data_IF_285739295213
#
_entry.id   IF_285739295213
#
_cell.length_a   1.000
_cell.length_b   1.000
_cell.length_c   1.000
_cell.angle_alpha   90.00
_cell.angle_beta   90.00
_cell.angle_gamma   90.00
#
_symmetry.space_group_name_H-M   'P 1'
#
loop_
_entity.id
_entity.type
_entity.pdbx_description
1 polymer ?
#
# COMPACT_ATOMS: atom_id res chain seq x y z
N UNK A 1 -10.85 -19.61 -16.44
CA UNK A 1 -9.82 -17.89 -16.80
C UNK A 1 -10.82 -17.80 -17.84
N UNK A 2 -11.36 -16.37 -17.71
CA UNK A 2 -11.97 -15.52 -18.40
C UNK A 2 -11.20 -15.03 -19.36
N UNK A 3 -11.08 -15.11 -20.99
CA UNK A 3 -9.80 -14.71 -22.09
C UNK A 3 -11.03 -13.56 -22.47
N UNK A 4 -10.50 -12.72 -23.08
CA UNK A 4 -11.42 -11.88 -24.28
C UNK A 4 -10.34 -11.34 -24.95
N UNK A 5 -10.37 -11.16 -26.35
CA UNK A 5 -9.70 -10.11 -27.86
C UNK A 5 -10.83 -8.95 -27.44
N UNK A 6 -9.88 -7.94 -28.00
CA UNK A 6 -10.63 -6.80 -28.22
C UNK A 6 -9.97 -6.03 -29.32
N UNK A 7 -10.12 -5.23 -30.35
CA UNK A 7 -9.76 -4.15 -31.34
C UNK A 7 -10.54 -2.77 -31.19
N UNK A 8 -9.35 -2.42 -31.35
CA UNK A 8 -9.72 -0.82 -31.05
C UNK A 8 -8.85 -0.01 -31.98
N UNK A 9 -9.24 1.55 -32.13
CA UNK A 9 -8.09 2.62 -32.83
C UNK A 9 -6.64 2.46 -32.06
N UNK A 10 -6.53 2.22 -31.05
CA UNK A 10 -5.54 2.47 -30.22
C UNK A 10 -5.51 1.27 -29.15
N UNK A 11 -4.13 0.85 -28.31
CA UNK A 11 -4.65 0.18 -27.36
C UNK A 11 -5.05 0.17 -26.37
N UNK A 12 -5.10 1.30 -26.07
CA UNK A 12 -5.42 1.87 -24.55
C UNK A 12 -7.12 1.79 -24.55
N UNK A 13 -7.68 2.51 -26.48
CA UNK A 13 -9.14 2.26 -26.13
C UNK A 13 -9.35 0.65 -26.24
N UNK A 14 -8.84 -0.03 -27.09
CA UNK A 14 -8.96 -1.61 -26.87
C UNK A 14 -8.93 -2.50 -25.54
N UNK A 15 -8.09 -2.02 -24.57
CA UNK A 15 -7.96 -2.18 -23.00
C UNK A 15 -9.24 -2.19 -22.49
N UNK A 16 -9.25 -0.40 -22.57
CA UNK A 16 -10.73 -0.17 -21.63
C UNK A 16 -11.74 -0.54 -22.46
N UNK A 17 -12.23 -0.92 -23.44
CA UNK A 17 -13.70 -1.98 -24.20
C UNK A 17 -13.26 -3.40 -23.61
N UNK A 18 -12.01 -3.93 -23.04
CA UNK A 18 -12.02 -5.59 -22.28
C UNK A 18 -12.24 -4.98 -20.68
N UNK A 19 -11.92 -4.55 -20.25
CA UNK A 19 -11.80 -4.58 -18.93
C UNK A 19 -13.81 -3.98 -18.73
N UNK A 20 -13.99 -2.84 -19.43
CA UNK A 20 -15.86 -2.65 -19.69
C UNK A 20 -16.38 -3.87 -19.50
N UNK A 21 -15.74 -4.90 -20.72
CA UNK A 21 -16.77 -6.26 -21.29
C UNK A 21 -16.74 -6.93 -20.07
N UNK A 22 -15.59 -6.95 -19.57
CA UNK A 22 -15.08 -7.84 -18.57
C UNK A 22 -15.69 -7.73 -16.83
N UNK A 23 -15.93 -6.42 -17.42
CA UNK A 23 -16.56 -6.20 -15.38
C UNK A 23 -15.64 -6.00 -14.64
N UNK A 24 -14.18 -5.98 -14.65
CA UNK A 24 -13.45 -6.10 -13.96
C UNK A 24 -12.02 -4.44 -14.12
N UNK A 25 -11.17 -4.80 -13.06
CA UNK A 25 -10.35 -3.57 -12.67
C UNK A 25 -8.99 -3.77 -14.31
N UNK A 26 -7.86 -3.03 -14.31
CA UNK A 26 -6.71 -3.58 -14.88
C UNK A 26 -5.85 -3.88 -14.16
N UNK A 27 -5.97 -3.72 -12.84
CA UNK A 27 -4.95 -4.88 -11.76
C UNK A 27 -5.27 -6.53 -11.98
N UNK A 28 -6.25 -6.81 -12.03
CA UNK A 28 -7.23 -8.12 -12.19
C UNK A 28 -6.80 -8.80 -13.53
N UNK A 29 -6.39 -8.23 -14.43
CA UNK A 29 -6.22 -8.88 -15.88
C UNK A 29 -4.74 -8.76 -16.58
N UNK A 30 -4.49 -10.10 -16.80
CA UNK A 30 -3.17 -10.01 -17.69
C UNK A 30 -3.67 -9.55 -19.04
N UNK A 31 -2.95 -8.74 -19.75
CA UNK A 31 -2.70 -7.71 -21.22
C UNK A 31 -1.44 -8.25 -22.10
N UNK A 32 -2.08 -9.22 -22.63
CA UNK A 32 -1.30 -9.18 -23.87
C UNK A 32 -1.18 -8.73 -25.38
N UNK A 33 -0.66 -7.63 -25.88
CA UNK A 33 -0.77 -6.88 -26.75
C UNK A 33 -0.17 -7.81 -28.10
N UNK A 34 -1.30 -8.16 -28.85
CA UNK A 34 -1.33 -8.79 -30.22
C UNK A 34 -1.04 -7.90 -31.64
N UNK A 35 -1.40 -6.73 -31.13
CA UNK A 35 -1.13 -5.61 -32.46
C UNK A 35 -0.96 -4.34 -32.35
N UNK A 36 -0.06 -3.60 -32.17
CA UNK A 36 -0.46 -2.26 -31.37
C UNK A 36 -1.21 -1.46 -32.50
N UNK A 37 -1.18 -1.72 -33.63
CA UNK A 37 -1.99 -1.03 -34.87
C UNK A 37 -0.95 0.02 -35.39
N UNK A 38 -1.41 -0.11 -36.93
CA UNK A 38 -0.87 1.14 -37.44
C UNK A 38 -1.77 2.11 -38.13
N UNK A 39 -1.32 3.33 -37.94
CA UNK A 39 -1.79 4.48 -39.03
C UNK A 39 -1.88 4.13 -39.90
N UNK A 40 -2.75 4.03 -40.90
CA UNK A 40 -2.57 3.90 -42.24
C UNK A 40 -1.93 5.48 -43.05
N UNK A 41 -1.09 5.37 -43.62
CA UNK A 41 -0.84 6.04 -44.77
C UNK A 41 -2.12 6.95 -46.34
N UNK A 42 -2.42 8.61 -45.83
CA UNK A 42 -3.59 8.61 -46.75
C UNK A 42 -4.92 7.94 -46.44
N UNK A 43 -4.76 7.25 -45.56
CA UNK A 43 -6.34 7.04 -44.67
C UNK A 43 -6.80 5.65 -46.19
N UNK A 44 -5.72 5.32 -46.45
CA UNK A 44 -5.99 3.58 -46.90
C UNK A 44 -5.46 2.62 -46.01
N UNK A 45 -6.30 1.41 -45.25
CA UNK A 45 -5.54 0.41 -44.52
C UNK A 45 -5.22 1.00 -42.73
N UNK A 46 -5.83 1.39 -42.14
CA UNK A 46 -5.83 1.57 -40.62
C UNK A 46 -5.71 -0.25 -40.20
N UNK A 47 -4.65 -0.51 -40.12
CA UNK A 47 -4.75 -1.95 -39.02
C UNK A 47 -5.10 -1.48 -37.44
N UNK A 48 -6.42 -1.85 -36.80
CA UNK A 48 -6.49 -1.58 -35.38
C UNK A 48 -5.17 -2.51 -34.58
N UNK A 49 -5.04 -1.58 -33.45
CA UNK A 49 -5.06 -2.45 -32.08
C UNK A 49 -5.65 -3.80 -31.78
N UNK A 50 -4.67 -4.48 -31.26
CA UNK A 50 -5.65 -5.53 -30.64
C UNK A 50 -4.59 -6.24 -29.60
N UNK A 51 -5.64 -6.50 -28.33
CA UNK A 51 -5.41 -6.99 -26.93
C UNK A 51 -6.25 -8.03 -26.76
N UNK A 52 -5.31 -9.11 -26.25
CA UNK A 52 -6.10 -10.07 -25.43
C UNK A 52 -6.05 -9.99 -24.01
N UNK A 53 -6.81 -9.95 -23.54
CA UNK A 53 -6.99 -9.60 -21.38
C UNK A 53 -7.69 -10.29 -20.89
N UNK A 54 -7.02 -11.13 -20.11
CA UNK A 54 -7.05 -12.35 -19.37
C UNK A 54 -7.41 -12.11 -18.01
N UNK A 55 -8.74 -12.75 -17.16
CA UNK A 55 -8.76 -12.39 -15.91
C UNK A 55 -8.25 -13.48 -15.10
N UNK A 56 -7.49 -12.54 -14.10
CA UNK A 56 -6.31 -13.34 -13.34
C UNK A 56 -7.47 -13.82 -12.31
N UNK A 57 -7.79 -15.28 -12.16
CA UNK A 57 -8.49 -15.48 -11.22
C UNK A 57 -8.01 -15.79 -10.03
N UNK A 58 -6.19 -15.81 -9.57
CA UNK A 58 -5.74 -15.80 -8.89
C UNK A 58 -5.82 -14.28 -7.82
N UNK A 59 -6.41 -13.26 -8.80
CA UNK A 59 -6.15 -11.83 -8.22
C UNK A 59 -7.57 -11.58 -7.48
N UNK A 60 -8.67 -12.10 -7.70
CA UNK A 60 -10.14 -11.97 -7.89
C UNK A 60 -9.88 -12.98 -6.16
N UNK A 61 -9.16 -14.25 -6.49
CA UNK A 61 -9.61 -15.11 -4.81
C UNK A 61 -8.84 -14.57 -3.84
N UNK A 62 -7.47 -13.85 -4.06
CA UNK A 62 -6.79 -12.96 -2.95
C UNK A 62 -7.87 -12.00 -2.57
N UNK A 63 -8.39 -11.47 -3.30
CA UNK A 63 -9.14 -9.67 -2.66
C UNK A 63 -10.13 -10.87 -1.29
N UNK A 64 -11.32 -11.80 -2.89
CA UNK A 64 -12.33 -12.18 -2.33
C UNK A 64 -12.38 -12.79 -0.38
N UNK A 65 -11.11 -13.70 -0.78
CA UNK A 65 -10.27 -14.31 0.41
C UNK A 65 -10.29 -13.20 1.85
N UNK A 66 -9.54 -12.35 1.60
CA UNK A 66 -8.76 -11.17 2.45
C UNK A 66 -10.09 -10.68 3.27
N UNK A 67 -10.86 -10.20 2.18
CA UNK A 67 -12.16 -9.30 2.83
C UNK A 67 -12.73 -10.37 4.01
N UNK A 68 -13.07 -11.92 3.20
CA UNK A 68 -13.71 -12.81 4.31
C UNK A 68 -13.04 -13.10 5.49
N UNK A 69 -11.59 -13.08 5.44
CA UNK A 69 -10.87 -13.34 6.22
C UNK A 69 -10.87 -11.58 7.35
N UNK A 70 -10.70 -10.77 6.41
CA UNK A 70 -10.81 -9.37 7.76
C UNK A 70 -12.34 -9.52 8.15
N UNK A 71 -13.19 -9.57 7.73
CA UNK A 71 -14.52 -9.21 8.37
C UNK A 71 -14.86 -10.45 9.34
N UNK A 72 -14.11 -11.63 9.26
CA UNK A 72 -14.28 -12.98 10.23
C UNK A 72 -13.82 -12.49 11.26
N UNK A 73 -12.46 -11.69 11.25
CA UNK A 73 -11.73 -11.64 12.19
C UNK A 73 -12.23 -10.50 13.09
N UNK A 74 -13.05 -8.81 12.53
CA UNK A 74 -13.18 -7.86 13.21
C UNK A 74 -14.55 -8.53 13.96
N UNK A 75 -15.24 -9.38 13.31
CA UNK A 75 -16.18 -9.94 14.19
C UNK A 75 -16.30 -10.98 15.23
N UNK A 76 -15.24 -11.61 14.99
CA UNK A 76 -14.39 -12.56 16.04
C UNK A 76 -14.10 -11.40 17.60
N UNK A 77 -13.30 -10.06 17.45
CA UNK A 77 -12.83 -9.57 18.09
C UNK A 77 -13.98 -8.48 18.48
N UNK A 78 -15.15 -8.66 18.02
CA UNK A 78 -16.40 -7.19 18.22
C UNK A 78 -16.23 -6.04 17.85
N UNK A 79 -15.57 -5.61 16.99
CA UNK A 79 -15.03 -4.58 15.93
C UNK A 79 -16.32 -4.04 15.43
N UNK A 80 -16.87 -3.36 15.79
CA UNK A 80 -17.86 -2.17 14.35
C UNK A 80 -16.89 -1.67 13.20
N UNK A 81 -16.63 -2.43 12.22
CA UNK A 81 -16.53 -1.55 11.27
C UNK A 81 -16.16 -2.24 9.40
N UNK A 82 -16.38 -1.09 8.51
CA UNK A 82 -16.54 -1.98 7.40
C UNK A 82 -14.77 -2.22 6.47
N UNK A 83 -14.61 -2.94 5.69
CA UNK A 83 -13.91 -2.73 5.23
C UNK A 83 -13.73 -2.86 3.38
N UNK A 84 -13.22 -1.82 3.24
CA UNK A 84 -13.43 -1.52 1.90
C UNK A 84 -12.01 -1.88 0.77
N UNK A 85 -11.86 -2.09 -0.46
CA UNK A 85 -10.92 -1.94 -0.94
C UNK A 85 -10.46 -0.89 -2.06
N UNK A 86 -9.58 -0.35 -1.59
CA UNK A 86 -8.93 0.66 -2.22
C UNK A 86 -8.25 0.44 -3.45
N UNK A 87 -7.37 -0.62 -3.58
CA UNK A 87 -6.52 -0.88 -4.99
C UNK A 87 -6.52 -2.47 -4.62
N UNK A 88 -6.77 -2.83 -6.31
CA UNK A 88 -7.14 -4.42 -6.22
C UNK A 88 -5.35 -5.10 -6.39
N UNK A 89 -4.83 -4.84 -7.28
CA UNK A 89 -3.46 -4.97 -7.12
C UNK A 89 -2.89 -3.46 -8.33
N UNK A 90 -1.41 -3.58 -7.84
CA UNK A 90 -0.17 -2.26 -9.02
C UNK A 90 0.54 -3.41 -9.28
N UNK A 91 0.83 -3.70 -10.66
CA UNK A 91 2.07 -4.08 -11.47
C UNK A 91 3.22 -3.73 -10.33
N UNK A 92 3.74 -4.98 -10.43
CA UNK A 92 5.43 -4.57 -9.48
C UNK A 92 5.32 -4.53 -8.37
N UNK A 93 4.21 -3.92 -7.37
CA UNK A 93 4.24 -3.56 -6.01
C UNK A 93 3.22 -4.01 -5.12
N UNK A 94 3.42 -5.15 -4.55
CA UNK A 94 2.18 -5.63 -3.66
C UNK A 94 1.01 -6.16 -4.36
N UNK A 95 0.04 -6.69 -3.22
CA UNK A 95 -1.22 -6.82 -3.30
C UNK A 95 -2.05 -5.88 -3.17
N UNK A 96 -3.37 -6.60 -3.19
CA UNK A 96 -4.80 -5.49 -2.75
C UNK A 96 -4.36 -5.01 -1.04
N UNK A 97 -4.69 -3.06 -1.17
CA UNK A 97 -4.68 -2.51 -0.24
C UNK A 97 -6.37 -2.57 0.21
N UNK A 98 -6.56 -2.48 1.49
CA UNK A 98 -7.48 -2.69 2.21
C UNK A 98 -7.51 -1.30 2.97
N UNK A 99 -8.95 -0.89 3.03
CA UNK A 99 -8.89 0.32 3.75
C UNK A 99 -10.39 -0.03 5.23
N UNK A 100 -9.65 0.07 6.50
CA UNK A 100 -10.92 0.05 7.45
C UNK A 100 -11.69 0.97 7.82
N UNK A 101 -13.46 1.14 8.18
CA UNK A 101 -13.86 2.15 8.95
C UNK A 101 -14.38 2.46 9.90
N UNK A 102 -15.04 2.93 10.81
CA UNK A 102 -15.94 2.62 11.39
C UNK A 102 -16.01 3.39 12.80
N UNK A 103 -16.48 3.37 13.47
CA UNK A 103 -16.84 3.55 15.04
C UNK A 103 -15.65 2.77 15.94
N UNK A 104 -15.34 1.73 16.16
CA UNK A 104 -14.38 1.03 16.37
C UNK A 104 -13.32 0.86 15.99
N UNK A 105 -12.97 1.53 14.63
CA UNK A 105 -11.65 1.54 14.31
C UNK A 105 -10.48 1.67 14.81
N UNK A 106 -10.34 2.81 15.63
CA UNK A 106 -9.39 3.16 16.34
C UNK A 106 -8.99 1.98 17.28
N UNK A 107 -9.53 0.39 17.88
CA UNK A 107 -9.10 -0.07 18.70
C UNK A 107 -8.45 -0.80 17.61
N UNK A 108 -8.30 -0.73 16.17
CA UNK A 108 -7.59 -1.70 15.20
C UNK A 108 -6.03 -1.22 15.39
N UNK A 109 -6.00 0.24 15.15
CA UNK A 109 -5.03 0.56 15.05
C UNK A 109 -3.95 0.45 16.22
N UNK A 110 -4.26 0.87 17.59
CA UNK A 110 -3.64 0.11 19.21
C UNK A 110 -2.44 0.79 19.01
N UNK A 111 -1.99 1.15 20.11
CA UNK A 111 -0.95 1.63 20.71
C UNK A 111 0.10 2.31 19.50
N UNK A 112 0.25 3.15 18.71
CA UNK A 112 1.25 3.19 17.56
C UNK A 112 0.83 2.50 16.49
N UNK A 113 -0.24 2.00 16.20
CA UNK A 113 -0.62 1.27 15.16
C UNK A 113 0.26 -0.32 15.04
N UNK A 114 0.99 -0.11 16.72
CA UNK A 114 1.03 -2.09 16.79
C UNK A 114 -0.07 -2.76 16.75
N UNK A 115 -1.14 -2.80 16.99
CA UNK A 115 -2.40 -3.53 16.44
C UNK A 115 -2.62 -3.97 15.28
N UNK A 116 -2.28 -2.40 14.54
CA UNK A 116 -2.65 -2.79 12.95
C UNK A 116 -1.54 -3.66 12.12
N UNK A 117 -0.36 -3.63 12.54
CA UNK A 117 0.66 -4.05 12.31
C UNK A 117 0.46 -5.88 12.38
N UNK A 118 0.02 -6.03 13.86
CA UNK A 118 0.12 -7.73 13.80
C UNK A 118 -1.37 -8.17 13.67
N UNK A 119 -2.28 -7.33 13.07
CA UNK A 119 -3.72 -7.58 12.80
C UNK A 119 -3.14 -7.92 10.96
N UNK A 120 -2.53 -7.23 10.75
CA UNK A 120 -2.44 -7.13 9.47
C UNK A 120 -1.42 -8.06 8.73
N UNK A 121 -0.48 -8.72 9.70
CA UNK A 121 0.25 -9.69 9.83
C UNK A 121 -0.66 -11.18 9.93
N UNK A 122 -1.48 -11.10 10.29
CA UNK A 122 -2.39 -12.12 11.18
C UNK A 122 -3.48 -12.38 9.90
N UNK A 123 -3.82 -11.58 9.10
CA UNK A 123 -4.49 -11.77 7.93
C UNK A 123 -3.80 -12.01 6.85
N UNK A 124 -2.77 -12.03 6.64
CA UNK A 124 -1.65 -12.39 5.39
C UNK A 124 -1.31 -13.71 5.94
N UNK A 125 -1.01 -13.68 7.12
CA UNK A 125 -1.09 -15.13 7.54
C UNK A 125 -2.42 -16.37 6.88
N UNK A 126 -3.51 -16.18 7.50
CA UNK A 126 -4.06 -16.63 7.09
C UNK A 126 -4.64 -17.33 5.85
N UNK A 127 -4.72 -15.82 4.65
CA UNK A 127 -4.91 -15.63 3.61
C UNK A 127 -3.73 -16.59 2.64
N UNK A 128 -2.53 -16.34 2.94
CA UNK A 128 -1.41 -17.34 2.64
C UNK A 128 -1.31 -18.10 3.18
N UNK A 129 -2.14 -18.86 3.62
CA UNK A 129 -2.32 -20.32 3.96
C UNK A 129 -3.66 -20.87 3.39
N UNK A 130 -5.20 -19.98 3.07
CA UNK A 130 -5.77 -20.73 2.78
C UNK A 130 -5.22 -20.40 1.07
N UNK A 131 -4.41 -19.90 0.49
CA UNK A 131 -4.24 -19.90 -0.58
C UNK A 131 -3.02 -20.64 -1.04
N UNK A 132 -2.38 -21.48 -0.34
CA UNK A 132 -1.27 -22.02 -0.38
C UNK A 132 0.40 -21.46 -0.71
N UNK A 133 0.21 -20.13 -0.99
CA UNK A 133 1.21 -19.20 -1.54
C UNK A 133 1.32 -18.07 -0.11
N UNK A 134 2.45 -17.28 -0.59
CA UNK A 134 2.56 -15.87 0.59
C UNK A 134 1.73 -15.29 -0.24
N UNK A 135 0.74 -14.76 0.65
CA UNK A 135 -0.44 -13.39 0.22
C UNK A 135 0.56 -11.92 0.98
N UNK A 136 0.64 -11.60 -0.44
CA UNK A 136 0.86 -9.90 -0.60
C UNK A 136 -0.49 -8.83 -0.23
N UNK A 137 -0.85 -8.36 1.02
CA UNK A 137 -1.58 -7.01 1.26
C UNK A 137 -1.34 -5.85 1.94
N UNK A 138 -1.77 -5.04 1.98
CA UNK A 138 -1.99 -3.85 2.80
C UNK A 138 -2.81 -3.57 3.75
N UNK A 139 -3.28 -3.39 4.59
CA UNK A 139 -4.18 -3.02 5.18
C UNK A 139 -4.33 -1.65 6.34
N UNK A 140 -4.95 -0.47 5.81
CA UNK A 140 -4.82 0.59 6.79
C UNK A 140 -5.89 0.96 7.25
N UNK A 141 -6.41 1.93 8.41
CA UNK A 141 -7.33 2.15 8.98
C UNK A 141 -7.79 3.76 8.44
N UNK A 142 -8.88 4.09 8.11
CA UNK A 142 -9.13 5.71 8.45
C UNK A 142 -7.77 6.68 7.72
N UNK A 143 -6.40 6.02 6.86
CA UNK A 143 -5.63 6.79 6.38
C UNK A 143 -4.73 6.81 7.84
N UNK A 144 -4.68 6.10 8.67
CA UNK A 144 -3.67 6.10 10.20
C UNK A 144 -1.82 6.22 9.31
N UNK A 145 -1.61 5.54 8.59
CA UNK A 145 -0.28 5.51 8.15
C UNK A 145 0.14 7.59 7.69
N UNK A 146 -0.76 7.90 6.78
CA UNK A 146 -0.39 9.04 6.51
C UNK A 146 -0.44 10.03 7.67
N UNK A 147 -1.08 9.88 8.46
CA UNK A 147 -2.00 10.88 9.83
C UNK A 147 -0.14 10.87 10.73
N UNK A 148 -0.05 9.21 10.77
CA UNK A 148 1.38 8.59 11.83
C UNK A 148 2.74 10.01 11.51
N UNK A 149 2.47 9.38 10.05
CA UNK A 149 3.81 9.70 9.36
C UNK A 149 3.86 11.56 9.33
N UNK A 150 2.99 11.94 9.38
CA UNK A 150 2.93 13.75 9.24
C UNK A 150 3.54 13.73 10.91
N UNK A 151 2.69 13.05 11.89
CA UNK A 151 2.71 13.47 13.71
C UNK A 151 4.45 12.93 13.56
N UNK A 152 5.13 12.22 13.03
CA UNK A 152 6.44 11.71 13.51
C UNK A 152 7.22 13.38 12.48
N UNK A 153 6.81 13.28 11.29
CA UNK A 153 8.17 14.88 11.17
C UNK A 153 7.33 15.86 11.69
N UNK A 154 6.21 16.21 11.90
CA UNK A 154 5.92 17.39 13.18
C UNK A 154 6.69 17.28 14.53
N UNK A 155 6.65 15.78 15.07
CA UNK A 155 7.40 15.83 16.15
C UNK A 155 9.49 16.04 15.97
N UNK A 156 9.78 15.76 14.72
CA UNK A 156 10.93 15.38 14.38
C UNK A 156 11.45 17.32 14.25
N UNK A 157 11.26 17.90 13.79
CA UNK A 157 11.16 19.15 13.33
C UNK A 157 11.32 20.15 15.24
N UNK A 158 9.87 19.77 15.91
CA UNK A 158 9.62 20.20 17.06
C UNK A 158 11.46 19.95 17.62
N UNK A 159 11.41 17.99 17.79
CA UNK A 159 12.65 18.10 18.35
C UNK A 159 14.07 18.69 17.82
N UNK A 160 14.33 18.50 16.63
CA UNK A 160 15.63 18.93 16.28
C UNK A 160 15.77 20.58 16.69
N UNK A 161 14.32 21.56 16.89
CA UNK A 161 14.55 23.04 17.30
C UNK A 161 14.96 22.95 18.34
N UNK A 162 14.81 21.92 19.00
CA UNK A 162 15.06 22.21 20.63
C UNK A 162 16.22 21.43 21.02
N UNK A 163 16.77 20.52 20.24
CA UNK A 163 18.70 20.11 20.07
C UNK A 163 19.28 21.45 19.40
N UNK A 164 18.87 22.19 18.51
CA UNK A 164 19.53 23.08 17.97
C UNK A 164 20.22 24.50 19.29
N UNK A 165 18.71 24.75 19.76
CA UNK A 165 18.46 25.46 20.92
C UNK A 165 19.57 25.57 22.49
N UNK A 166 19.26 24.09 22.50
CA UNK A 166 20.03 23.55 23.97
C UNK A 166 21.62 22.71 23.94
N UNK A 167 21.76 22.40 22.35
CA UNK A 167 22.97 22.12 22.34
C UNK A 167 22.86 20.48 22.63
N UNK A 168 21.99 19.67 23.14
CA UNK A 168 22.17 18.76 23.53
C UNK A 168 21.17 17.64 23.04
N UNK A 169 21.65 16.15 23.03
CA UNK A 169 20.94 15.33 22.24
C UNK A 169 19.88 15.06 22.87
N UNK A 170 18.65 14.71 21.96
CA UNK A 170 17.56 14.33 22.78
C UNK A 170 16.94 12.84 22.14
N UNK A 171 16.87 11.91 22.03
CA UNK A 171 16.83 10.17 21.93
C UNK A 171 14.97 10.31 21.68
N UNK A 172 14.30 10.23 20.48
CA UNK A 172 13.13 9.40 20.55
C UNK A 172 13.07 8.02 20.88
N UNK A 173 11.70 7.39 21.13
CA UNK A 173 11.35 6.41 21.94
C UNK A 173 11.47 5.38 20.62
N UNK A 174 11.48 4.17 20.81
CA UNK A 174 12.05 2.95 20.08
C UNK A 174 10.80 3.10 19.08
N UNK A 175 11.37 2.68 18.09
CA UNK A 175 10.09 2.92 16.38
C UNK A 175 10.63 2.01 15.53
N UNK A 176 9.55 1.59 14.61
CA UNK A 176 10.12 0.45 13.15
C UNK A 176 10.84 1.30 12.38
N UNK A 177 11.53 0.64 11.20
CA UNK A 177 12.44 1.12 10.41
C UNK A 177 11.98 1.91 9.29
N UNK A 178 9.99 1.76 9.28
CA UNK A 178 9.88 3.00 7.80
C UNK A 178 9.44 4.58 8.97
N UNK A 179 9.46 4.25 10.06
CA UNK A 179 8.97 5.42 11.06
C UNK A 179 10.13 6.12 11.33
N UNK A 180 11.47 5.48 11.70
CA UNK A 180 13.06 6.24 11.63
C UNK A 180 13.17 6.95 10.44
N UNK A 181 13.35 5.48 9.21
CA UNK A 181 13.11 6.76 7.72
C UNK A 181 12.53 7.86 7.80
N UNK A 182 11.31 8.04 8.63
CA UNK A 182 10.26 9.25 8.18
C UNK A 182 11.86 10.21 8.67
N UNK A 183 12.01 10.35 9.94
CA UNK A 183 12.79 11.50 11.24
C UNK A 183 14.09 11.59 10.28
N UNK A 184 14.64 10.48 9.77
CA UNK A 184 16.27 10.82 8.98
C UNK A 184 15.81 11.63 8.01
N UNK A 185 14.62 11.39 6.93
CA UNK A 185 14.07 11.84 5.67
C UNK A 185 13.88 13.22 6.29
N UNK A 186 12.94 13.85 7.21
CA UNK A 186 12.73 15.11 7.54
C UNK A 186 13.90 16.05 8.08
N UNK A 187 14.65 15.74 8.41
CA UNK A 187 15.86 16.19 9.19
C UNK A 187 17.15 16.30 8.36
N UNK A 188 17.09 15.14 6.99
CA UNK A 188 18.57 15.35 6.22
C UNK A 188 19.26 16.57 5.52
N UNK A 189 18.40 17.24 5.37
CA UNK A 189 19.00 18.76 5.00
C UNK A 189 18.97 19.59 6.57
N UNK A 190 18.84 19.22 7.46
CA UNK A 190 18.72 20.56 8.54
C UNK A 190 20.40 20.90 9.13
N UNK A 191 20.34 22.23 8.59
CA UNK A 191 21.46 22.78 9.37
C UNK A 191 22.09 22.71 10.23
N UNK A 192 21.53 22.42 11.36
CA UNK A 192 22.03 22.35 12.84
C UNK A 192 22.01 20.84 13.45
N UNK A 193 21.18 20.14 12.56
CA UNK A 193 21.47 19.14 13.75
C UNK A 193 21.24 17.53 13.43
N UNK A 194 21.94 16.62 13.41
CA UNK A 194 21.87 15.08 12.39
C UNK A 194 21.36 13.94 13.17
N UNK A 195 20.66 12.89 12.78
CA UNK A 195 20.29 12.09 13.19
C UNK A 195 21.22 10.51 13.14
N UNK A 196 20.79 9.96 14.36
CA UNK A 196 21.46 8.59 14.14
C UNK A 196 20.57 7.74 14.31
N UNK A 197 20.40 6.29 14.51
CA UNK A 197 19.94 5.11 14.73
C UNK A 197 20.37 4.39 15.59
N UNK A 198 20.04 4.16 16.69
CA UNK A 198 20.65 3.38 17.87
C UNK A 198 19.91 1.94 18.45
N UNK A 199 20.35 0.99 18.95
CA UNK A 199 19.74 -0.15 19.42
C UNK A 199 19.36 -1.14 18.51
N UNK A 200 18.54 -2.44 18.74
CA UNK A 200 18.59 -3.14 18.35
C UNK A 200 17.08 -3.95 18.61
N UNK A 201 16.29 -4.29 17.27
CA UNK A 201 15.68 -5.01 17.58
C UNK A 201 13.84 -4.18 17.94
N UNK A 202 12.98 -4.07 18.40
CA UNK A 202 12.41 -3.73 18.79
C UNK A 202 12.37 -2.22 19.71
N UNK A 203 13.87 -2.88 20.78
CA UNK A 203 14.34 -1.20 21.08
C UNK A 203 15.05 0.22 20.53
N UNK A 204 15.10 -0.34 19.10
CA UNK A 204 15.73 0.82 17.94
C UNK A 204 15.03 2.06 18.21
N UNK A 205 16.14 2.63 17.86
CA UNK A 205 15.07 4.72 18.18
C UNK A 205 16.61 4.92 17.46
N UNK A 206 16.40 6.47 17.57
CA UNK A 206 16.63 7.94 16.69
C UNK A 206 16.98 8.68 17.77
N UNK A 207 18.40 9.32 17.59
CA UNK A 207 18.92 10.42 18.29
C UNK A 207 19.03 11.20 17.31
N UNK A 208 18.48 12.72 17.84
CA UNK A 208 18.58 13.49 17.37
C UNK A 208 19.84 14.40 17.62
N UNK A 209 21.21 14.78 17.20
CA UNK A 209 22.45 15.40 17.97
C UNK A 209 22.62 16.87 17.05
N UNK A 210 22.83 17.89 18.01
CA UNK A 210 23.11 18.89 17.63
C UNK A 210 24.57 18.74 16.63
N UNK A 211 24.78 19.48 15.16
CA UNK A 211 25.89 19.61 14.70
C UNK A 211 26.86 20.98 14.86
N UNK A 212 28.04 20.50 15.43
CA UNK A 212 29.16 21.38 16.01
C UNK A 212 29.49 22.28 14.82
#
# INVERSE_FOLDING_TARGET
>A
MQTIETTAKTTEEAIELALKELDVERAEVEIDVISRGKPGFWGLRNEPARVRVTVLEQASDVVKISTEVIETLMSKMNVSAVVNLLQAMEEGIGGPEFNIEGDDSGLLIGRRGETLKAFQFIVRFIVGSRLGTRAQLSLDVEGYQKRRYQSLADLAQRVAQRVSNSGRTVTLEPMPSNERRIIHITLANHRLVSTESSGSGDGRQVAINPLQ
#
